data_IF_644256434026
#
_entry.id   IF_644256434026
#
_cell.length_a   1.000
_cell.length_b   1.000
_cell.length_c   1.000
_cell.angle_alpha   90.00
_cell.angle_beta   90.00
_cell.angle_gamma   90.00
#
_symmetry.space_group_name_H-M   'P 1'
#
loop_
_entity.id
_entity.type
_entity.pdbx_description
1 polymer ?
#
# COMPACT_ATOMS: atom_id res chain seq x y z
N UNK A 1 9.56 12.27 11.34
CA UNK A 1 8.52 10.73 10.27
C UNK A 1 8.75 10.24 11.10
N UNK A 2 7.69 9.76 11.12
CA UNK A 2 7.32 8.06 11.19
C UNK A 2 7.92 6.99 9.84
N UNK A 3 8.74 6.37 10.68
CA UNK A 3 9.30 5.28 9.43
C UNK A 3 7.48 4.47 9.04
N UNK A 4 7.05 4.90 7.93
CA UNK A 4 5.97 4.33 7.13
C UNK A 4 6.22 3.93 5.61
N UNK A 5 6.01 2.67 5.55
CA UNK A 5 6.80 1.94 3.75
C UNK A 5 4.95 1.79 3.53
N UNK A 6 5.40 1.47 2.17
CA UNK A 6 3.90 1.20 1.45
C UNK A 6 4.23 0.32 0.44
N UNK A 7 3.03 -0.57 -0.05
CA UNK A 7 3.25 -1.89 -0.95
C UNK A 7 2.13 -1.41 -1.98
N UNK A 8 2.09 -1.42 -3.42
CA UNK A 8 1.24 -1.48 -4.14
C UNK A 8 1.36 -2.40 -5.10
N UNK A 9 -0.09 -3.41 -5.35
CA UNK A 9 0.10 -4.79 -5.89
C UNK A 9 -1.23 -4.64 -7.04
N UNK A 10 -1.02 -5.98 -7.70
CA UNK A 10 -2.26 -5.84 -8.65
C UNK A 10 -3.21 -6.84 -7.73
N UNK A 11 -4.36 -6.63 -8.49
CA UNK A 11 -5.55 -7.70 -8.15
C UNK A 11 -6.24 -7.69 -9.57
N UNK A 12 -7.46 -8.83 -9.28
CA UNK A 12 -8.58 -8.90 -10.31
C UNK A 12 -9.21 -7.80 -10.47
N UNK A 13 -9.50 -6.51 -9.71
CA UNK A 13 -10.31 -5.44 -9.92
C UNK A 13 -9.04 -4.08 -10.29
N UNK A 14 -8.05 -3.97 -10.57
CA UNK A 14 -6.84 -3.16 -10.37
C UNK A 14 -5.69 -3.06 -9.46
N UNK A 15 -5.19 -2.14 -9.53
CA UNK A 15 -3.79 -1.92 -8.64
C UNK A 15 -4.46 -1.39 -7.21
N UNK A 16 -3.92 -2.02 -6.16
CA UNK A 16 -4.53 -1.90 -5.36
C UNK A 16 -3.11 -1.15 -3.75
N UNK A 17 -3.29 -0.85 -2.79
CA UNK A 17 -2.66 0.13 -2.30
C UNK A 17 -2.47 -0.02 -0.53
N UNK A 18 -1.40 -0.31 -0.36
CA UNK A 18 -1.58 -0.12 1.37
C UNK A 18 -0.31 0.53 1.92
N UNK A 19 -0.26 1.21 2.90
CA UNK A 19 0.37 2.35 3.55
C UNK A 19 0.64 1.85 5.25
N UNK A 20 1.50 1.51 5.56
CA UNK A 20 1.90 0.86 6.81
C UNK A 20 3.13 1.42 7.64
N UNK A 21 3.09 1.09 9.23
CA UNK A 21 4.28 0.97 9.82
C UNK A 21 4.71 -0.25 10.74
N UNK A 22 5.67 0.27 11.85
CA UNK A 22 5.62 -0.85 13.09
C UNK A 22 4.42 -1.13 14.15
N UNK A 23 3.16 0.08 13.75
CA UNK A 23 1.79 -0.02 14.59
C UNK A 23 1.20 -0.60 13.64
N UNK A 24 1.24 -1.40 12.08
CA UNK A 24 0.19 -2.22 11.28
C UNK A 24 -0.19 -1.35 10.41
N UNK A 25 -1.37 -1.66 9.23
CA UNK A 25 -1.69 -1.19 8.47
C UNK A 25 -2.23 0.37 8.49
N UNK A 26 -1.93 1.77 8.44
CA UNK A 26 -3.10 2.84 8.74
C UNK A 26 -3.67 2.78 7.69
N UNK A 27 -3.39 2.64 6.31
CA UNK A 27 -4.56 2.97 5.27
C UNK A 27 -4.37 2.02 3.95
N UNK A 28 -5.63 1.59 3.52
CA UNK A 28 -5.94 0.59 2.46
C UNK A 28 -6.49 1.72 1.26
N UNK A 29 -5.44 1.82 0.10
CA UNK A 29 -6.46 2.18 -0.78
C UNK A 29 -7.34 0.77 -1.88
N UNK A 30 -8.14 1.36 -2.74
CA UNK A 30 -9.22 0.11 -3.26
C UNK A 30 -8.59 0.22 -4.50
N UNK A 31 -8.33 -0.95 -5.41
CA UNK A 31 -8.27 -1.03 -6.69
C UNK A 31 -8.63 -0.41 -8.05
N UNK A 32 -7.33 0.63 -8.26
CA UNK A 32 -7.54 1.79 -9.18
C UNK A 32 -7.00 1.49 -10.46
N UNK A 33 -7.74 1.53 -11.62
CA UNK A 33 -6.84 1.07 -13.20
C UNK A 33 -5.50 1.21 -13.18
N UNK A 34 -5.15 2.33 -12.29
CA UNK A 34 -4.02 3.40 -12.91
C UNK A 34 -2.80 2.89 -11.45
N UNK A 35 -1.69 2.20 -11.86
CA UNK A 35 -0.71 2.32 -10.50
C UNK A 35 0.01 3.43 -10.40
N UNK A 36 0.18 4.57 -11.57
CA UNK A 36 0.89 5.63 -11.49
C UNK A 36 0.18 6.54 -10.70
N UNK A 37 -1.77 6.88 -10.72
CA UNK A 37 -2.29 7.83 -10.16
C UNK A 37 -1.82 7.37 -8.50
N UNK A 38 -2.47 6.01 -8.67
CA UNK A 38 -2.44 5.50 -6.79
C UNK A 38 -1.35 5.83 -6.65
N UNK A 39 0.35 5.42 -7.46
CA UNK A 39 1.30 5.95 -6.46
C UNK A 39 1.29 7.57 -5.71
N UNK A 40 0.88 8.01 -7.17
CA UNK A 40 0.81 9.74 -6.98
C UNK A 40 0.41 10.54 -5.87
N UNK A 41 -1.20 9.67 -5.49
CA UNK A 41 -2.14 9.55 -4.31
C UNK A 41 -1.27 9.27 -2.77
N UNK A 42 -0.57 8.16 -2.76
CA UNK A 42 0.48 7.37 -1.84
C UNK A 42 1.48 8.48 -1.17
N UNK A 43 2.47 8.91 -2.44
CA UNK A 43 3.34 9.82 -2.07
C UNK A 43 2.80 11.18 -1.81
N UNK A 44 1.78 11.46 -2.12
CA UNK A 44 1.06 13.18 -1.53
C UNK A 44 0.35 13.13 -0.13
N UNK A 45 0.03 12.09 0.39
CA UNK A 45 -0.52 11.80 1.54
C UNK A 45 0.63 11.18 2.39
N UNK A 46 2.20 10.66 1.86
CA UNK A 46 2.77 10.30 2.65
C UNK A 46 4.60 10.43 2.31
N UNK A 47 4.81 11.77 2.07
CA UNK A 47 5.90 11.88 1.75
C UNK A 47 7.01 11.03 2.85
N UNK A 48 7.88 10.60 1.41
CA UNK A 48 9.10 9.78 1.91
C UNK A 48 8.74 8.92 2.70
N UNK A 49 7.91 7.85 2.35
CA UNK A 49 7.30 6.72 2.70
C UNK A 49 8.20 5.72 1.95
N UNK A 50 8.91 4.83 2.42
CA UNK A 50 9.66 3.58 1.22
C UNK A 50 8.72 2.17 0.92
N UNK A 51 8.92 2.15 -0.05
CA UNK A 51 8.43 0.58 -0.98
C UNK A 51 9.11 -0.71 -0.35
N UNK A 52 7.70 -1.44 -0.06
CA UNK A 52 8.09 -2.96 0.76
C UNK A 52 8.41 -2.39 2.37
N UNK A 53 7.41 -3.78 3.04
CA UNK A 53 7.91 -3.85 4.73
C UNK A 53 7.15 -5.51 4.67
N UNK A 54 7.77 -6.21 5.04
CA UNK A 54 7.54 -7.51 5.58
C UNK A 54 5.97 -7.82 6.22
N UNK A 55 5.58 -6.66 7.11
CA UNK A 55 4.21 -6.18 7.78
C UNK A 55 3.07 -6.39 6.73
N UNK A 56 3.90 -5.30 5.43
CA UNK A 56 2.83 -5.50 4.25
C UNK A 56 2.59 -6.17 3.15
N UNK A 57 3.59 -7.36 2.99
CA UNK A 57 3.81 -8.17 2.23
C UNK A 57 2.35 -9.48 2.97
N UNK A 58 2.64 -9.64 4.45
CA UNK A 58 1.57 -10.42 5.14
C UNK A 58 0.50 -9.78 5.06
N UNK A 59 -0.35 -8.54 5.13
CA UNK A 59 -1.34 -8.13 4.97
C UNK A 59 -1.73 -8.40 3.28
N UNK A 60 -0.85 -7.91 2.09
CA UNK A 60 -1.31 -8.39 0.91
C UNK A 60 -1.53 -10.20 0.83
N UNK A 61 -0.60 -10.44 1.43
CA UNK A 61 -1.43 -12.50 1.17
C UNK A 61 -2.41 -12.76 2.24
N UNK A 62 -2.68 -11.75 3.31
CA UNK A 62 -4.12 -12.05 3.68
C UNK A 62 -5.78 -11.18 2.92
N UNK A 63 -5.18 -10.72 2.21
CA UNK A 63 -6.34 -9.96 1.68
C UNK A 63 -6.62 -11.03 -0.22
N UNK A 64 -5.83 -11.27 -0.66
CA UNK A 64 -5.79 -12.28 -1.70
C UNK A 64 -6.37 -13.82 -1.59
N UNK A 65 -5.99 -14.07 -0.02
CA UNK A 65 -7.03 -15.10 0.35
C UNK A 65 -8.32 -14.81 0.48
N UNK A 66 -8.96 -13.81 0.26
CA UNK A 66 -10.72 -13.34 -0.08
C UNK A 66 -11.27 -13.09 -0.88
#
# INVERSE_FOLDING_TARGET
MKNVSFLVFPTRLGWMGLVGGEEGVRRIYLPEPSRADLLSRIFLEYPGCREGSELLEKAREEIDDY
#
